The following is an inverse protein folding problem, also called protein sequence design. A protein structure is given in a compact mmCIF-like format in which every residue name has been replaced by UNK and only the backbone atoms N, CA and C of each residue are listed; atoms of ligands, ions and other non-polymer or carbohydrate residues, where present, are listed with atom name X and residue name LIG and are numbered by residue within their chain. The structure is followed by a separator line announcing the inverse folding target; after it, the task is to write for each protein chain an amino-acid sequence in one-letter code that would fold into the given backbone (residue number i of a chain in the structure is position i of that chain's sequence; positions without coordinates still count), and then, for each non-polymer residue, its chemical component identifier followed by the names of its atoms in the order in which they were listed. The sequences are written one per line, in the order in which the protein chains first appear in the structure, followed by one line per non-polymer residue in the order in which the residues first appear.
data_IF_695618232755
#
_entry.id   IF_695618232755
#
_cell.length_a   1.000
_cell.length_b   1.000
_cell.length_c   1.000
_cell.angle_alpha   90.00
_cell.angle_beta   90.00
_cell.angle_gamma   90.00
#
_symmetry.space_group_name_H-M   'P 1'
#
loop_
_entity.id
_entity.type
_entity.pdbx_description
1 polymer ?
#
# COMPACT_ATOMS: atom_id res chain seq x y z
N UNK A 1 28.55 -35.12 7.77
CA UNK A 1 27.25 -34.27 7.66
C UNK A 1 27.29 -33.27 7.54
N UNK A 2 26.38 -32.51 6.47
CA UNK A 2 27.12 -31.08 6.34
C UNK A 2 26.05 -30.19 7.48
N UNK A 3 27.07 -29.28 7.93
CA UNK A 3 27.00 -28.21 8.50
C UNK A 3 25.23 -27.25 8.33
N UNK A 4 24.87 -27.41 9.09
CA UNK A 4 23.42 -26.28 8.79
C UNK A 4 23.82 -25.04 8.27
N UNK A 5 24.03 -24.20 7.00
CA UNK A 5 24.29 -23.53 6.37
C UNK A 5 23.62 -22.10 6.78
N UNK A 6 22.06 -23.11 6.51
CA UNK A 6 21.23 -21.63 6.99
C UNK A 6 21.41 -20.27 7.64
N UNK A 7 21.81 -20.53 9.20
CA UNK A 7 22.15 -20.17 9.72
C UNK A 7 23.09 -19.30 9.86
N UNK A 8 24.45 -19.75 9.14
CA UNK A 8 25.84 -19.02 8.77
C UNK A 8 25.56 -17.75 7.95
N UNK A 9 25.43 -16.69 8.10
CA UNK A 9 25.62 -15.21 7.59
C UNK A 9 26.43 -15.37 6.47
N UNK A 10 27.26 -16.28 6.36
CA UNK A 10 28.72 -16.21 5.02
C UNK A 10 27.63 -16.97 3.84
N UNK A 11 26.65 -17.96 4.20
CA UNK A 11 26.46 -19.32 3.05
C UNK A 11 24.76 -18.60 3.22
N UNK A 12 24.13 -17.60 3.83
CA UNK A 12 22.48 -17.29 3.36
C UNK A 12 22.23 -16.85 1.77
N UNK A 13 23.27 -16.19 0.92
CA UNK A 13 22.93 -16.30 0.03
C UNK A 13 22.79 -17.40 -1.21
N UNK A 14 23.18 -18.93 -0.55
CA UNK A 14 23.41 -19.98 -1.00
C UNK A 14 21.36 -20.22 -1.03
N UNK A 15 20.70 -20.25 0.27
CA UNK A 15 19.44 -20.57 0.25
C UNK A 15 18.62 -19.49 -0.73
N UNK A 16 19.02 -18.29 -1.61
CA UNK A 16 17.93 -17.72 -2.06
C UNK A 16 17.88 -17.48 -3.49
N UNK A 17 16.89 -16.94 -4.40
CA UNK A 17 17.19 -16.95 -5.46
C UNK A 17 18.35 -16.09 -5.88
N UNK A 18 19.08 -16.37 -7.28
CA UNK A 18 20.21 -15.09 -7.50
C UNK A 18 19.60 -14.48 -8.22
N UNK A 19 19.51 -12.81 -7.88
CA UNK A 19 19.28 -11.85 -8.65
C UNK A 19 19.28 -12.12 -10.11
N UNK A 20 18.25 -11.60 -10.82
CA UNK A 20 18.31 -11.97 -12.21
C UNK A 20 17.42 -10.56 -13.09
N UNK A 21 17.89 -10.08 -14.23
CA UNK A 21 16.98 -8.96 -14.23
C UNK A 21 16.13 -9.90 -15.84
N UNK A 22 14.48 -9.72 -15.64
CA UNK A 22 13.75 -10.33 -16.32
C UNK A 22 12.46 -9.29 -16.54
N UNK A 23 11.58 -9.82 -16.93
CA UNK A 23 10.01 -8.66 -17.71
C UNK A 23 8.93 -9.26 -16.41
N UNK A 24 8.54 -8.83 -15.96
CA UNK A 24 7.41 -9.43 -15.04
C UNK A 24 6.08 -9.37 -16.13
N UNK A 25 5.80 -9.01 -16.62
CA UNK A 25 4.79 -9.12 -17.68
C UNK A 25 4.82 -10.39 -18.55
N UNK A 26 5.93 -11.16 -18.62
CA UNK A 26 6.00 -12.27 -19.17
C UNK A 26 5.78 -13.41 -18.32
N UNK A 27 5.42 -13.34 -17.25
CA UNK A 27 5.08 -14.04 -16.18
C UNK A 27 3.58 -14.10 -15.94
N UNK A 28 2.87 -12.95 -16.30
CA UNK A 28 1.32 -12.70 -15.68
C UNK A 28 0.49 -13.74 -16.23
N UNK A 29 -0.29 -15.01 -16.12
CA UNK A 29 -1.60 -15.00 -16.02
C UNK A 29 -2.38 -15.40 -14.69
N UNK A 30 -3.20 -14.58 -15.43
CA UNK A 30 -4.33 -14.42 -14.37
C UNK A 30 -5.23 -15.85 -14.20
N UNK A 31 -5.07 -16.72 -14.99
CA UNK A 31 -5.56 -17.99 -14.94
C UNK A 31 -4.64 -19.03 -14.14
N UNK A 32 -3.68 -18.69 -13.83
CA UNK A 32 -2.70 -19.44 -12.63
C UNK A 32 -2.74 -18.63 -11.17
N UNK A 33 -3.17 -17.17 -11.37
CA UNK A 33 -3.78 -16.69 -10.07
C UNK A 33 -2.50 -15.56 -9.89
N UNK A 34 -2.37 -14.85 -9.05
CA UNK A 34 -1.64 -13.66 -9.01
C UNK A 34 -0.14 -14.36 -9.23
N UNK A 35 0.70 -13.51 -10.06
CA UNK A 35 2.32 -14.11 -9.61
C UNK A 35 3.10 -12.55 -9.02
N UNK A 36 3.81 -13.86 -8.13
CA UNK A 36 4.50 -13.03 -6.76
C UNK A 36 6.26 -12.91 -6.81
N UNK A 37 6.52 -13.42 -8.13
CA UNK A 37 7.69 -13.83 -8.50
C UNK A 37 8.11 -15.13 -8.17
N UNK A 38 9.88 -15.04 -8.10
CA UNK A 38 10.17 -16.29 -9.14
C UNK A 38 10.77 -16.93 -7.89
N UNK A 39 11.00 -18.36 -7.89
CA UNK A 39 11.74 -18.95 -6.61
C UNK A 39 13.37 -19.33 -6.72
N UNK A 40 13.94 -20.14 -6.18
CA UNK A 40 14.99 -20.00 -5.81
C UNK A 40 15.68 -20.80 -7.51
N UNK A 41 14.94 -21.35 -7.72
CA UNK A 41 15.48 -21.82 -9.58
C UNK A 41 14.68 -20.91 -10.76
N UNK A 42 14.34 -20.44 -10.28
CA UNK A 42 13.73 -19.16 -11.23
C UNK A 42 12.18 -19.35 -11.98
N UNK A 43 11.74 -20.78 -11.16
CA UNK A 43 10.16 -20.47 -11.42
C UNK A 43 9.37 -19.68 -11.26
N UNK A 44 7.99 -19.64 -11.86
CA UNK A 44 7.18 -18.37 -11.56
C UNK A 44 6.30 -18.94 -10.15
N UNK A 45 5.87 -18.41 -9.20
CA UNK A 45 5.46 -18.49 -8.15
C UNK A 45 3.68 -17.95 -8.08
N UNK A 46 2.90 -18.42 -8.15
CA UNK A 46 1.22 -17.95 -8.30
C UNK A 46 0.75 -18.35 -6.55
N UNK A 47 -0.38 -17.47 -6.57
CA UNK A 47 -1.54 -17.25 -5.48
C UNK A 47 -2.75 -17.50 -6.43
N UNK A 48 -3.43 -18.66 -6.26
CA UNK A 48 -5.04 -17.95 -6.71
C UNK A 48 -5.36 -17.16 -6.83
N UNK A 49 -5.90 -16.39 -7.50
CA UNK A 49 -6.48 -15.68 -7.51
C UNK A 49 -7.72 -15.33 -6.80
N UNK A 50 -8.45 -16.40 -6.70
CA UNK A 50 -9.64 -16.29 -5.48
C UNK A 50 -9.23 -16.41 -4.28
N UNK A 51 -8.28 -17.11 -3.73
CA UNK A 51 -7.52 -16.84 -2.69
C UNK A 51 -6.89 -15.99 -2.28
N UNK A 52 -5.89 -15.40 -3.12
CA UNK A 52 -5.68 -13.36 -2.96
C UNK A 52 -6.67 -12.59 -2.52
N UNK A 53 -7.95 -12.82 -3.10
CA UNK A 53 -9.25 -12.02 -2.91
C UNK A 53 -9.69 -11.92 -1.93
N UNK A 54 -9.40 -13.37 -1.01
CA UNK A 54 -9.85 -13.63 0.42
C UNK A 54 -9.63 -12.99 1.32
N UNK A 55 -8.19 -12.86 1.55
CA UNK A 55 -7.44 -12.49 2.23
C UNK A 55 -6.62 -11.23 2.18
N UNK A 56 -6.25 -10.19 3.44
CA UNK A 56 -5.37 -9.57 3.58
C UNK A 56 -4.09 -9.86 3.28
N UNK A 57 -2.85 -8.83 2.52
CA UNK A 57 -1.86 -8.72 2.53
C UNK A 57 -0.82 -8.26 3.23
N UNK A 58 0.71 -8.45 4.31
CA UNK A 58 1.28 -7.51 4.93
C UNK A 58 2.52 -7.81 4.07
N UNK A 59 3.03 -6.16 3.53
CA UNK A 59 4.34 -6.45 2.99
C UNK A 59 5.45 -5.36 3.59
N UNK A 60 6.48 -6.39 4.37
CA UNK A 60 7.31 -5.68 5.72
C UNK A 60 8.39 -5.38 4.88
N UNK A 61 9.36 -4.97 5.29
CA UNK A 61 10.99 -4.43 4.80
C UNK A 61 11.34 -2.87 4.92
N UNK A 62 12.54 -2.73 5.23
CA UNK A 62 12.85 -1.29 4.65
C UNK A 62 12.81 -0.53 3.65
N UNK A 63 13.11 0.32 3.50
CA UNK A 63 12.92 1.60 2.75
C UNK A 63 14.37 0.95 1.44
N UNK A 64 13.68 0.81 0.00
CA UNK A 64 14.34 0.50 -1.02
C UNK A 64 14.41 -1.01 -1.04
N UNK A 65 14.32 -2.22 -0.24
CA UNK A 65 13.78 -3.25 -0.04
C UNK A 65 13.01 -4.15 -1.29
N UNK A 66 12.48 -3.71 -1.70
CA UNK A 66 11.55 -3.84 -3.01
C UNK A 66 9.97 -3.90 -2.85
N UNK A 67 9.26 -3.41 -1.59
CA UNK A 67 8.02 -2.80 -1.38
C UNK A 67 7.22 -2.68 -1.89
N UNK A 68 7.62 -1.65 -2.60
CA UNK A 68 7.08 -1.08 -4.01
C UNK A 68 6.70 -1.14 -4.92
N UNK A 69 7.74 -2.05 -5.46
CA UNK A 69 7.94 -3.07 -6.49
C UNK A 69 6.57 -3.84 -6.33
N UNK A 70 6.92 -4.14 -5.14
CA UNK A 70 5.90 -5.89 -4.86
C UNK A 70 4.62 -5.31 -5.24
N UNK A 71 4.25 -4.03 -4.71
CA UNK A 71 2.66 -3.70 -4.30
C UNK A 71 2.28 -3.13 -5.73
N UNK A 72 3.32 -2.90 -6.59
CA UNK A 72 3.14 -2.34 -7.86
C UNK A 72 2.35 -3.60 -9.01
N UNK A 73 3.62 -4.27 -8.80
CA UNK A 73 3.44 -5.66 -9.42
C UNK A 73 1.92 -6.15 -9.13
N UNK A 74 1.59 -6.68 -7.50
CA UNK A 74 0.43 -7.15 -7.46
C UNK A 74 -0.71 -6.06 -7.72
N UNK A 75 -0.90 -5.12 -7.51
CA UNK A 75 -1.92 -3.81 -7.87
C UNK A 75 -2.31 -3.71 -9.27
N UNK A 76 -1.46 -4.06 -10.33
CA UNK A 76 -1.41 -4.10 -12.05
C UNK A 76 -1.75 -5.27 -12.44
N UNK A 77 -1.60 -6.66 -12.18
CA UNK A 77 -2.42 -7.68 -11.58
C UNK A 77 -4.07 -7.78 -11.68
N UNK A 78 -4.29 -6.67 -10.40
CA UNK A 78 -5.59 -6.59 -9.63
C UNK A 78 -6.57 -5.66 -10.78
N UNK A 79 -5.71 -5.11 -11.00
CA UNK A 79 -6.61 -4.10 -12.03
C UNK A 79 -6.47 -4.73 -13.70
N UNK A 80 -5.76 -5.51 -14.30
CA UNK A 80 -6.28 -6.41 -14.83
C UNK A 80 -7.41 -7.44 -14.44
N UNK A 81 -7.55 -7.76 -13.62
CA UNK A 81 -8.45 -8.96 -12.83
C UNK A 81 -9.75 -8.08 -12.89
N UNK A 82 -10.11 -6.89 -12.96
CA UNK A 82 -10.99 -5.98 -13.34
C UNK A 82 -11.72 -5.95 -11.62
N UNK A 83 -10.28 -5.89 -11.28
CA UNK A 83 -10.84 -4.91 -9.66
C UNK A 83 -11.01 -3.33 -9.45
N UNK A 84 -11.28 -2.94 -8.54
CA UNK A 84 -11.57 -2.04 -8.29
C UNK A 84 -10.66 -1.19 -7.54
N UNK A 85 -9.40 -0.87 -7.46
CA UNK A 85 -8.09 -0.39 -6.87
C UNK A 85 -8.11 1.20 -6.04
N UNK A 86 -7.77 1.19 -4.87
CA UNK A 86 -7.31 2.03 -4.29
C UNK A 86 -5.93 2.14 -3.56
N UNK A 87 -5.17 3.31 -3.87
CA UNK A 87 -3.84 3.39 -3.51
C UNK A 87 -3.63 4.56 -3.10
N UNK A 88 -3.44 4.44 -1.57
CA UNK A 88 -3.05 5.54 -0.51
C UNK A 88 -1.72 5.85 -0.16
N UNK A 89 -0.93 7.00 -0.71
CA UNK A 89 0.44 6.87 -1.38
C UNK A 89 0.80 8.36 -0.25
N UNK A 90 1.41 8.41 0.68
CA UNK A 90 1.95 9.64 1.53
C UNK A 90 2.77 9.86 1.16
N UNK A 91 3.84 8.97 0.66
CA UNK A 91 5.44 9.60 -0.04
C UNK A 91 5.14 10.18 -1.67
N UNK A 92 4.01 10.04 -2.21
CA UNK A 92 4.25 10.81 -3.50
C UNK A 92 5.36 10.02 -4.22
N UNK A 93 5.37 9.04 -4.82
CA UNK A 93 6.30 7.72 -5.23
C UNK A 93 5.96 8.50 -6.78
N UNK A 94 7.46 8.29 -7.03
CA UNK A 94 7.89 8.75 -8.35
C UNK A 94 7.35 8.10 -9.43
N UNK A 95 6.93 6.77 -9.44
CA UNK A 95 7.06 5.65 -10.98
C UNK A 95 5.55 5.27 -10.48
N UNK A 96 4.68 4.89 -8.96
CA UNK A 96 3.62 4.31 -9.29
C UNK A 96 2.46 4.44 -9.53
N UNK A 97 2.08 5.83 -9.50
CA UNK A 97 0.87 6.45 -10.76
C UNK A 97 0.91 6.19 -11.73
N UNK A 98 2.09 6.67 -12.62
CA UNK A 98 2.26 5.58 -14.04
C UNK A 98 2.04 4.42 -14.26
N UNK A 99 2.94 3.40 -13.19
CA UNK A 99 2.08 2.05 -13.14
C UNK A 99 0.79 1.31 -12.87
N UNK A 100 0.07 1.94 -12.25
CA UNK A 100 -1.24 2.29 -12.27
C UNK A 100 -2.22 2.91 -13.23
N UNK A 101 -1.66 3.49 -13.88
CA UNK A 101 -2.03 4.00 -15.14
C UNK A 101 -1.84 3.70 -16.32
N UNK A 102 -0.79 3.04 -16.79
CA UNK A 102 -0.69 1.94 -17.61
C UNK A 102 -1.29 0.61 -17.57
N UNK A 103 -1.61 0.30 -16.08
CA UNK A 103 -2.53 -1.20 -15.55
C UNK A 103 -3.89 -0.50 -16.69
N UNK A 104 -4.35 1.01 -15.67
CA UNK A 104 -5.51 1.02 -16.38
C UNK A 104 -5.92 0.90 -17.54
N UNK A 105 -5.05 1.65 -18.53
CA UNK A 105 -4.92 1.39 -19.93
C UNK A 105 -5.18 0.56 -20.33
N UNK A 106 -3.83 -0.77 -19.94
CA UNK A 106 -4.51 -1.69 -20.57
C UNK A 106 -5.28 -2.94 -20.43
N UNK A 107 -6.01 -2.39 -19.08
CA UNK A 107 -7.28 -2.99 -18.85
C UNK A 107 -8.44 -2.43 -19.35
N UNK A 108 -8.46 -1.31 -20.13
CA UNK A 108 -9.68 -0.42 -20.52
C UNK A 108 -10.77 0.38 -19.09
N UNK A 109 -9.77 0.62 -18.46
CA UNK A 109 -10.65 0.71 -16.69
C UNK A 109 -9.90 2.61 -16.56
N UNK A 110 -10.68 3.28 -16.12
CA UNK A 110 -10.67 4.30 -15.90
C UNK A 110 -9.58 4.48 -14.18
N UNK A 111 -8.79 5.89 -14.75
CA UNK A 111 -7.58 6.20 -13.88
C UNK A 111 -7.63 7.53 -13.35
N UNK A 112 -8.18 7.51 -12.07
CA UNK A 112 -8.11 9.39 -11.43
C UNK A 112 -7.35 9.08 -10.29
N UNK A 113 -6.26 10.26 -10.44
CA UNK A 113 -5.55 10.80 -9.64
C UNK A 113 -5.57 12.02 -8.79
N UNK A 114 -5.71 11.52 -7.67
CA UNK A 114 -6.36 12.76 -6.62
C UNK A 114 -4.82 13.09 -5.70
N UNK A 115 -4.54 14.66 -5.55
CA UNK A 115 -3.51 15.34 -5.11
C UNK A 115 -4.29 16.08 -3.78
N UNK A 116 -4.00 15.22 -2.65
CA UNK A 116 -4.25 15.78 -1.43
C UNK A 116 -3.79 17.15 -0.82
N UNK A 117 -2.69 17.25 -1.36
CA UNK A 117 -1.84 18.64 -1.06
C UNK A 117 -1.93 20.10 -2.40
N UNK A 118 -3.15 19.38 -3.40
CA UNK A 118 -3.40 20.88 -4.26
C UNK A 118 -4.71 21.41 -3.50
N UNK A 119 -4.63 22.47 -3.96
CA UNK A 119 -5.82 23.73 -3.73
C UNK A 119 -6.86 23.66 -4.64
N UNK A 120 -7.39 22.45 -5.29
CA UNK A 120 -8.06 22.34 -6.01
C UNK A 120 -9.16 21.16 -5.94
N UNK A 121 -10.59 21.63 -6.39
CA UNK A 121 -11.65 20.72 -6.05
C UNK A 121 -11.53 19.28 -6.92
N UNK A 122 -11.48 18.43 -6.01
CA UNK A 122 -11.17 17.55 -6.63
C UNK A 122 -11.97 15.92 -6.22
N UNK A 123 -12.19 15.66 -5.01
CA UNK A 123 -13.06 14.59 -4.38
C UNK A 123 -13.77 14.94 -3.86
N UNK A 124 -15.46 14.53 -3.97
CA UNK A 124 -16.73 14.18 -3.03
C UNK A 124 -16.54 13.42 -2.07
N UNK A 125 -15.45 13.31 -1.00
CA UNK A 125 -15.46 12.41 -0.23
C UNK A 125 -16.66 12.24 1.10
N UNK A 126 -17.79 12.98 1.15
CA UNK A 126 -19.22 12.90 1.47
C UNK A 126 -20.07 12.61 0.90
N UNK A 127 -20.36 12.94 -0.55
CA UNK A 127 -21.32 12.20 -1.01
C UNK A 127 -22.16 11.27 -0.66
N UNK A 128 -23.18 11.58 -0.91
CA UNK A 128 -24.43 10.73 -0.38
C UNK A 128 -23.68 10.07 0.94
N UNK A 129 -23.14 10.19 1.91
CA UNK A 129 -23.00 10.36 3.26
C UNK A 129 -24.30 10.29 4.44
N UNK A 130 -24.72 9.84 5.35
CA UNK A 130 -25.60 9.73 6.35
C UNK A 130 -24.83 10.42 7.49
N UNK A 131 -25.35 10.99 8.26
CA UNK A 131 -25.14 11.97 9.62
C UNK A 131 -24.17 10.57 10.06
N UNK A 132 -24.58 9.58 10.17
CA UNK A 132 -24.21 8.58 11.57
C UNK A 132 -22.38 8.18 10.56
N UNK A 133 -22.60 8.48 9.21
CA UNK A 133 -21.41 7.86 8.32
C UNK A 133 -20.25 8.91 8.62
N UNK A 134 -21.14 10.05 8.42
CA UNK A 134 -20.16 11.39 8.80
C UNK A 134 -19.31 11.48 10.12
N UNK A 135 -20.37 11.12 11.32
CA UNK A 135 -19.54 11.33 12.43
C UNK A 135 -18.60 10.24 12.57
N UNK A 136 -19.11 8.97 11.73
CA UNK A 136 -17.89 7.87 11.84
C UNK A 136 -16.52 8.17 10.88
N UNK A 137 -16.32 9.07 10.62
CA UNK A 137 -15.45 9.59 9.63
C UNK A 137 -14.81 10.44 10.58
N UNK A 138 -15.01 11.42 11.14
CA UNK A 138 -14.53 12.25 12.23
C UNK A 138 -14.07 11.95 13.57
N UNK A 139 -14.79 10.61 13.63
CA UNK A 139 -14.21 10.32 14.98
C UNK A 139 -12.92 9.25 14.59
N UNK A 140 -13.07 8.69 13.52
CA UNK A 140 -11.68 8.10 12.69
C UNK A 140 -10.40 9.33 12.54
N UNK A 141 -10.93 10.52 11.86
CA UNK A 141 -10.07 11.53 11.22
C UNK A 141 -9.38 12.60 12.89
N UNK A 142 -10.16 12.48 13.65
CA UNK A 142 -9.90 13.59 14.73
C UNK A 142 -9.29 12.80 16.26
N UNK A 143 -9.41 10.97 15.91
CA UNK A 143 -8.86 10.50 17.17
C UNK A 143 -9.66 10.46 18.35
N UNK A 144 -11.17 10.49 18.58
CA UNK A 144 -12.07 10.60 18.99
C UNK A 144 -12.40 9.24 19.98
N UNK A 145 -12.41 7.84 19.09
CA UNK A 145 -12.84 6.40 19.35
C UNK A 145 -12.37 6.41 21.41
N UNK A 146 -13.04 5.91 22.25
CA UNK A 146 -12.78 5.31 23.26
C UNK A 146 -11.48 4.46 23.35
N UNK A 147 -10.91 4.81 24.59
CA UNK A 147 -9.63 3.17 24.69
C UNK A 147 -9.79 3.07 25.77
N UNK A 148 -10.55 3.76 26.85
CA UNK A 148 -11.03 2.85 27.85
C UNK A 148 -10.03 3.44 28.98
N UNK A 149 -9.84 4.80 28.88
CA UNK A 149 -8.59 5.30 30.23
C UNK A 149 -8.85 6.63 30.31
N UNK A 150 -8.72 7.71 31.47
CA UNK A 150 -8.91 8.91 31.57
C UNK A 150 -8.57 10.14 30.56
N UNK A 151 -7.89 9.68 29.74
CA UNK A 151 -7.76 11.07 28.16
C UNK A 151 -9.24 10.59 27.42
N UNK A 152 -10.37 9.52 27.74
CA UNK A 152 -11.95 9.95 26.94
C UNK A 152 -12.66 10.82 27.49
N UNK A 153 -12.75 11.16 28.73
CA UNK A 153 -13.04 12.19 29.21
C UNK A 153 -13.33 13.37 29.15
N UNK A 154 -12.00 13.65 28.38
CA UNK A 154 -11.52 14.88 27.73
C UNK A 154 -11.96 15.05 26.15
N UNK A 155 -12.49 13.90 25.90
CA UNK A 155 -13.20 13.56 24.58
C UNK A 155 -14.89 13.58 24.33
N UNK A 156 -15.49 13.77 25.35
CA UNK A 156 -16.95 13.34 25.56
C UNK A 156 -17.62 14.40 24.60
N UNK A 157 -17.27 15.77 24.80
CA UNK A 157 -17.10 16.91 24.07
C UNK A 157 -17.23 16.89 22.39
N UNK A 158 -16.20 16.64 22.10
CA UNK A 158 -15.86 16.56 21.13
C UNK A 158 -16.44 15.47 20.13
N UNK A 159 -16.53 14.27 21.10
CA UNK A 159 -17.51 12.65 20.37
C UNK A 159 -19.11 13.26 19.84
N UNK A 160 -19.70 14.58 20.85
CA UNK A 160 -20.87 14.49 21.11
C UNK A 160 -20.70 15.34 20.16
N UNK A 161 -20.15 16.85 19.42
CA UNK A 161 -20.13 17.73 18.58
C UNK A 161 -19.83 16.87 17.35
N UNK A 162 -19.26 16.34 17.43
CA UNK A 162 -18.66 15.16 15.90
C UNK A 162 -20.12 14.40 15.66
N UNK A 163 -21.18 14.10 16.07
CA UNK A 163 -22.15 13.39 16.68
C UNK A 163 -23.28 14.54 15.97
N UNK A 164 -23.42 15.60 16.27
CA UNK A 164 -24.68 16.54 16.39
C UNK A 164 -24.48 17.47 15.17
N UNK A 165 -22.98 18.09 15.27
CA UNK A 165 -22.98 18.37 13.42
C UNK A 165 -23.53 18.41 12.81
N UNK A 166 -23.51 17.16 12.00
CA UNK A 166 -24.01 16.43 10.53
C UNK A 166 -25.24 16.64 11.20
N UNK A 167 -26.09 15.96 12.25
CA UNK A 167 -27.46 15.67 12.06
C UNK A 167 -28.65 17.26 12.15
N UNK A 168 -27.80 18.05 12.64
CA UNK A 168 -28.04 19.35 12.78
C UNK A 168 -27.92 20.18 11.61
N UNK A 169 -26.75 19.99 11.01
CA UNK A 169 -26.55 20.70 9.28
C UNK A 169 -27.83 20.01 8.32
N UNK A 170 -27.84 20.96 7.65
CA UNK A 170 -28.52 21.06 6.61
C UNK A 170 -28.43 20.10 5.53
N UNK A 171 -29.24 19.50 4.21
CA UNK A 171 -28.48 18.66 3.75
C UNK A 171 -27.63 19.08 2.73
N UNK A 172 -27.35 20.34 2.51
CA UNK A 172 -26.86 20.81 1.55
C UNK A 172 -25.40 21.31 2.23
N UNK A 173 -25.61 21.55 3.72
CA UNK A 173 -24.42 21.46 4.35
C UNK A 173 -23.71 20.72 4.53
N UNK A 174 -24.24 19.33 4.62
CA UNK A 174 -23.59 18.28 4.71
C UNK A 174 -22.97 17.80 3.66
N UNK A 175 -22.96 18.37 2.63
CA UNK A 175 -22.21 17.73 1.29
C UNK A 175 -20.54 17.61 1.39
N UNK A 176 -20.01 19.08 2.72
CA UNK A 176 -18.69 18.97 2.05
C UNK A 176 -18.16 19.34 4.10
N UNK A 177 -17.16 19.19 4.39
CA UNK A 177 -16.51 19.86 4.97
C UNK A 177 -16.58 21.58 5.76
N UNK A 178 -16.83 22.01 4.26
CA UNK A 178 -16.95 23.13 4.17
C UNK A 178 -18.42 23.80 4.54
N UNK A 179 -18.82 23.10 3.66
CA UNK A 179 -20.31 23.06 4.37
C UNK A 179 -20.97 22.74 5.72
N UNK A 180 -20.53 21.97 6.16
CA UNK A 180 -20.18 21.86 7.93
C UNK A 180 -19.69 22.50 8.98
N UNK A 181 -18.32 23.20 8.24
CA UNK A 181 -17.89 24.15 9.03
C UNK A 181 -18.86 25.34 9.18
N UNK A 182 -19.54 25.92 7.94
CA UNK A 182 -20.06 27.11 7.98
C UNK A 182 -21.08 26.58 8.89
N UNK A 183 -22.10 25.64 9.01
CA UNK A 183 -23.20 25.55 9.54
C UNK A 183 -23.76 26.33 10.97
N UNK A 184 -24.74 26.45 11.44
CA UNK A 184 -24.94 27.49 12.32
C UNK A 184 -24.80 26.89 13.57
N UNK A 185 -24.91 25.43 13.72
CA UNK A 185 -24.50 24.56 15.27
C UNK A 185 -22.94 24.84 15.29
N UNK A 186 -22.06 24.49 14.37
CA UNK A 186 -20.47 24.57 14.25
C UNK A 186 -19.92 25.85 14.71
N UNK A 187 -20.30 26.80 14.35
CA UNK A 187 -20.06 28.17 14.65
C UNK A 187 -20.72 28.51 15.37
N UNK A 188 -21.34 28.17 16.11
CA UNK A 188 -21.96 28.22 17.93
C UNK A 188 -21.24 27.33 18.81
N UNK A 189 -19.80 26.61 18.66
CA UNK A 189 -18.86 25.77 19.34
C UNK A 189 -17.26 26.33 19.67
N UNK A 190 -17.47 27.29 18.97
CA UNK A 190 -15.97 28.45 18.76
C UNK A 190 -15.41 28.43 20.23
N UNK A 191 -16.08 28.73 20.87
CA UNK A 191 -15.49 28.69 22.33
C UNK A 191 -15.73 27.80 23.04
N UNK A 192 -16.44 27.11 22.90
CA UNK A 192 -17.22 25.66 23.66
C UNK A 192 -16.29 24.88 23.79
N UNK A 193 -16.22 24.15 22.67
CA UNK A 193 -15.46 22.55 22.45
C UNK A 193 -14.29 23.19 20.93
N UNK A 194 -13.58 24.21 21.52
CA UNK A 194 -12.42 24.44 20.75
C UNK A 194 -11.60 23.69 19.89
N UNK A 195 -11.69 22.12 20.35
CA UNK A 195 -10.85 21.33 19.60
C UNK A 195 -11.13 20.42 18.58
N UNK A 196 -12.51 20.15 18.68
CA UNK A 196 -13.15 19.57 17.28
C UNK A 196 -13.54 21.31 16.56
N UNK A 197 -14.10 22.37 16.97
CA UNK A 197 -14.04 23.37 15.92
C UNK A 197 -13.10 23.42 15.14
N UNK A 198 -11.75 23.78 15.85
CA UNK A 198 -10.37 24.07 14.84
C UNK A 198 -10.15 23.23 13.92
N UNK A 199 -10.36 21.51 14.26
CA UNK A 199 -9.80 20.40 13.46
C UNK A 199 -10.81 20.66 12.47
N UNK A 200 -12.07 20.94 12.33
CA UNK A 200 -13.16 20.86 11.35
C UNK A 200 -13.06 22.26 10.49
N UNK A 201 -12.49 23.28 11.22
CA UNK A 201 -11.74 24.53 10.61
C UNK A 201 -10.31 23.83 9.48
N UNK A 202 -10.03 23.26 10.06
CA UNK A 202 -8.59 23.12 9.19
C UNK A 202 -8.83 22.40 7.77
N UNK A 203 -10.27 21.11 8.05
CA UNK A 203 -10.57 20.08 7.08
C UNK A 203 -11.65 21.05 5.82
N UNK A 204 -12.47 22.06 6.47
CA UNK A 204 -13.00 23.33 5.77
C UNK A 204 -11.98 23.70 4.52
N UNK A 205 -10.87 23.89 5.00
CA UNK A 205 -9.41 24.73 3.99
C UNK A 205 -9.00 23.41 2.97
N UNK A 206 -8.92 22.21 3.27
CA UNK A 206 -8.55 21.35 2.09
C UNK A 206 -9.41 21.17 0.87
N UNK A 207 -9.24 22.36 -0.10
CA UNK A 207 -9.96 22.39 -0.97
C UNK A 207 -10.15 20.46 -1.88
N UNK A 208 -9.09 19.96 -2.02
CA UNK A 208 -9.35 18.96 -2.21
C UNK A 208 -10.36 17.61 -2.25
N UNK A 209 -10.97 17.85 -1.14
CA UNK A 209 -11.63 16.94 -0.56
C UNK A 209 -13.47 17.55 -0.10
N UNK A 210 -13.78 19.01 -1.12
CA UNK A 210 -14.54 19.37 -0.47
C UNK A 210 -15.12 19.52 -2.16
N UNK A 211 -15.56 18.84 -2.86
CA UNK A 211 -15.54 19.10 -3.97
C UNK A 211 -16.87 18.33 -4.63
N UNK A 212 -18.11 19.11 -4.05
CA UNK A 212 -19.77 18.97 -4.52
C UNK A 212 -19.71 18.34 -6.06
N UNK A 213 -19.94 17.63 -6.27
CA UNK A 213 -20.09 16.62 -7.67
C UNK A 213 -18.54 16.76 -8.45
N UNK A 214 -17.90 16.67 -7.51
CA UNK A 214 -16.39 16.06 -7.94
C UNK A 214 -16.49 13.97 -8.27
N UNK A 215 -14.82 13.67 -7.91
CA UNK A 215 -15.02 12.23 -8.01
C UNK A 215 -15.23 11.74 -7.14
N UNK A 216 -16.52 10.55 -7.30
CA UNK A 216 -16.91 9.75 -6.76
C UNK A 216 -16.16 8.63 -6.29
N UNK A 217 -15.69 8.13 -5.04
CA UNK A 217 -14.97 6.71 -4.73
C UNK A 217 -15.78 5.95 -4.80
N UNK A 218 -17.03 5.84 -4.78
CA UNK A 218 -18.55 4.82 -5.74
C UNK A 218 -17.44 4.20 -6.84
N UNK A 219 -17.20 5.29 -8.00
CA UNK A 219 -17.11 5.11 -9.09
C UNK A 219 -15.92 3.99 -9.52
N UNK A 220 -15.65 3.88 -9.04
CA UNK A 220 -14.21 2.79 -8.65
C UNK A 220 -14.99 1.43 -8.14
N UNK A 221 -15.72 1.58 -7.31
CA UNK A 221 -16.64 0.43 -6.83
C UNK A 221 -17.55 -0.13 -7.95
N UNK A 222 -18.12 0.48 -8.91
CA UNK A 222 -19.19 0.52 -9.94
C UNK A 222 -18.18 -0.03 -11.65
N UNK A 223 -17.11 0.62 -11.93
CA UNK A 223 -16.68 0.36 -12.61
C UNK A 223 -15.23 -0.11 -12.87
N UNK A 224 -14.92 -0.29 -11.71
CA UNK A 224 -12.80 -1.10 -11.52
C UNK A 224 -12.44 0.00 -11.79
N UNK A 225 -10.44 0.05 -12.38
CA UNK A 225 -9.62 0.85 -12.50
C UNK A 225 -9.28 1.44 -11.23
N UNK A 226 -8.86 2.32 -10.77
CA UNK A 226 -8.13 2.74 -10.21
C UNK A 226 -7.77 4.26 -9.76
N UNK A 227 -8.43 4.59 -8.12
CA UNK A 227 -8.17 5.89 -7.47
C UNK A 227 -6.92 5.51 -6.88
N UNK A 228 -5.69 6.40 -7.28
CA UNK A 228 -4.50 6.75 -6.74
C UNK A 228 -4.23 8.18 -6.10
N UNK A 229 -4.43 7.78 -4.39
CA UNK A 229 -4.49 9.51 -3.53
C UNK A 229 -2.94 9.56 -3.45
N UNK A 230 -2.74 10.79 -3.65
CA UNK A 230 -1.34 11.34 -2.94
C UNK A 230 -1.77 12.30 -1.81
N UNK A 231 -0.88 11.29 -1.12
CA UNK A 231 -1.17 12.31 0.66
C UNK A 231 0.05 13.12 1.40
N UNK A 232 -0.28 12.74 2.10
CA UNK A 232 1.19 13.39 3.57
C UNK A 232 1.74 12.92 4.00
N UNK A 233 2.84 12.18 4.80
CA UNK A 233 3.58 11.82 5.84
C UNK A 233 4.01 13.07 7.38
N UNK A 234 3.50 14.44 6.80
CA UNK A 234 3.62 15.74 7.86
C UNK A 234 2.58 16.69 7.95
N UNK A 235 1.63 16.70 6.91
CA UNK A 235 0.52 17.71 6.98
C UNK A 235 -0.50 17.06 7.54
N UNK A 236 -0.77 17.59 9.04
CA UNK A 236 -1.86 17.56 9.82
C UNK A 236 -3.14 16.85 9.72
N UNK A 237 -3.60 18.06 8.16
CA UNK A 237 -5.26 17.95 7.81
C UNK A 237 -4.99 16.97 6.92
N UNK A 238 -3.93 17.01 5.62
CA UNK A 238 -3.98 15.60 4.94
C UNK A 238 -4.18 14.24 5.76
N UNK A 239 -3.30 14.10 6.63
CA UNK A 239 -3.21 12.66 7.73
C UNK A 239 -4.50 12.62 8.12
N UNK A 240 -5.11 13.38 8.64
CA UNK A 240 -6.78 13.56 9.19
C UNK A 240 -7.36 12.99 7.63
N UNK A 241 -7.47 13.61 6.50
CA UNK A 241 -8.30 13.29 5.42
C UNK A 241 -7.81 11.83 4.59
N UNK A 242 -6.62 11.77 4.90
CA UNK A 242 -6.21 9.89 4.23
C UNK A 242 -6.86 8.63 5.19
N UNK A 243 -7.17 9.41 6.82
CA UNK A 243 -7.72 8.22 7.68
C UNK A 243 -9.35 8.46 7.62
N UNK A 244 -9.85 9.25 6.86
CA UNK A 244 -11.14 9.52 6.66
C UNK A 244 -11.89 8.94 5.29
N UNK A 245 -10.71 9.18 4.22
CA UNK A 245 -11.09 8.33 3.16
C UNK A 245 -11.12 6.71 3.34
N UNK A 246 -10.19 6.51 4.17
CA UNK A 246 -10.22 4.74 4.75
C UNK A 246 -11.22 4.12 4.91
N UNK A 247 -12.07 5.08 6.06
CA UNK A 247 -13.16 4.75 6.60
C UNK A 247 -14.76 4.95 5.66
N UNK A 248 -14.35 5.89 4.89
CA UNK A 248 -15.74 5.97 3.62
C UNK A 248 -15.53 4.87 2.50
N UNK A 249 -14.25 4.14 2.46
CA UNK A 249 -14.07 3.19 1.58
C UNK A 249 -14.59 2.14 2.26
N UNK A 250 -14.80 1.65 3.62
CA UNK A 250 -15.13 0.89 4.17
C UNK A 250 -17.11 0.47 4.13
N UNK A 251 -17.40 1.93 4.65
CA UNK A 251 -18.56 1.98 4.29
C UNK A 251 -19.32 2.24 3.05
N UNK A 252 -18.76 2.47 1.79
CA UNK A 252 -19.46 1.72 0.58
C UNK A 252 -19.10 0.70 0.45
N UNK A 253 -18.02 -0.40 0.75
CA UNK A 253 -18.03 -1.47 1.07
C UNK A 253 -19.70 -2.51 1.86
N UNK A 254 -19.38 -2.37 3.07
CA UNK A 254 -20.75 -2.04 3.69
C UNK A 254 -22.31 -2.13 2.93
N UNK A 255 -22.07 -1.17 2.41
CA UNK A 255 -23.37 -0.66 1.69
C UNK A 255 -24.10 -1.44 0.66
N UNK A 256 -22.88 -2.54 -0.12
CA UNK A 256 -23.04 -3.00 -1.11
C UNK A 256 -23.95 -4.35 -1.30
N UNK A 257 -24.58 -4.29 -2.18
CA UNK A 257 -26.13 -5.44 -1.98
C UNK A 257 -24.77 -6.64 -2.58
N UNK A 258 -25.14 -7.48 -1.31
CA UNK A 258 -24.45 -9.14 -1.73
C UNK A 258 -25.69 -9.85 -1.90
N UNK A 259 -26.46 -9.94 -2.53
CA UNK A 259 -27.87 -10.62 -2.22
C UNK A 259 -28.32 -10.89 -3.98
N UNK A 260 -27.89 -9.46 -4.69
CA UNK A 260 -28.11 -9.14 -5.94
C UNK A 260 -27.09 -9.86 -7.36
N UNK A 261 -26.11 -10.09 -6.05
CA UNK A 261 -24.82 -11.03 -6.93
C UNK A 261 -23.76 -10.83 -6.00
N UNK A 262 -22.70 -11.13 -6.93
CA UNK A 262 -21.03 -11.20 -6.37
C UNK A 262 -20.49 -9.75 -6.29
N UNK A 263 -20.23 -8.88 -5.25
CA UNK A 263 -19.69 -7.55 -5.93
C UNK A 263 -18.51 -7.60 -6.42
N UNK A 264 -18.14 -6.64 -7.34
CA UNK A 264 -16.46 -6.75 -7.44
C UNK A 264 -15.66 -6.56 -6.61
N UNK A 265 -14.64 -7.41 -6.10
CA UNK A 265 -13.30 -7.14 -5.62
C UNK A 265 -13.12 -6.16 -5.80
N UNK A 266 -12.40 -5.29 -4.39
CA UNK A 266 -12.04 -4.42 -4.20
C UNK A 266 -10.51 -4.79 -3.15
N UNK A 267 -9.64 -3.89 -4.05
CA UNK A 267 -8.15 -3.71 -3.61
C UNK A 267 -7.54 -2.34 -2.94
N UNK A 268 -7.09 -2.47 -1.77
CA UNK A 268 -6.88 -1.43 -1.26
C UNK A 268 -4.87 -1.26 -0.71
N UNK A 269 -4.72 -0.57 -0.96
CA UNK A 269 -2.93 -0.40 -0.69
C UNK A 269 -2.99 0.52 -0.06
N UNK A 270 -2.40 0.48 1.26
CA UNK A 270 -1.65 1.86 2.80
C UNK A 270 -0.41 1.75 2.47
N UNK A 271 0.54 2.36 1.84
CA UNK A 271 1.79 2.99 1.85
C UNK A 271 1.86 3.22 3.05
N UNK A 272 2.74 2.76 3.90
CA UNK A 272 3.29 3.47 5.33
C UNK A 272 1.58 3.28 6.06
N UNK A 273 1.52 2.50 6.82
CA UNK A 273 0.00 2.02 7.07
C UNK A 273 0.02 2.41 8.34
N UNK A 274 0.90 3.24 9.28
CA UNK A 274 0.86 4.21 10.13
C UNK A 274 -0.01 5.34 9.83
N UNK A 275 0.33 5.66 8.97
CA UNK A 275 -0.46 7.29 8.36
C UNK A 275 -1.76 7.29 8.36
N UNK A 276 -2.48 6.05 8.25
CA UNK A 276 -3.82 5.46 7.96
C UNK A 276 -4.75 5.03 9.02
N UNK A 277 -4.07 4.65 10.39
CA UNK A 277 -4.19 3.95 11.40
C UNK A 277 -5.81 4.80 12.45
N UNK A 278 -7.06 4.20 12.74
CA UNK A 278 -7.73 4.51 13.56
C UNK A 278 -8.42 3.48 14.25
N UNK A 279 -8.82 3.49 14.99
CA UNK A 279 -10.14 2.85 15.54
C UNK A 279 -10.63 1.77 14.78
N UNK A 280 -11.41 2.76 14.30
CA UNK A 280 -12.40 2.43 12.83
C UNK A 280 -12.24 1.48 12.14
N UNK A 281 -10.73 1.92 11.40
CA UNK A 281 -10.14 1.43 10.60
C UNK A 281 -9.23 -0.13 10.88
N UNK A 282 -9.33 -0.22 12.18
CA UNK A 282 -8.88 -1.90 12.74
C UNK A 282 -9.82 -2.22 12.83
N UNK A 283 -10.76 -2.13 13.92
CA UNK A 283 -12.16 -2.74 13.71
C UNK A 283 -12.49 -3.53 12.23
N UNK A 284 -12.58 -2.31 11.67
CA UNK A 284 -13.35 -2.58 9.54
C UNK A 284 -12.41 -3.76 8.85
N UNK A 285 -10.77 -3.66 9.37
CA UNK A 285 -9.63 -4.38 8.90
C UNK A 285 -10.19 -5.85 8.78
N UNK A 286 -10.78 -6.34 10.33
CA UNK A 286 -11.55 -7.74 10.14
C UNK A 286 -12.68 -8.08 9.46
N UNK A 287 -13.53 -7.42 9.28
CA UNK A 287 -15.09 -7.06 8.66
C UNK A 287 -14.77 -7.11 7.28
N UNK A 288 -13.97 -5.76 6.67
CA UNK A 288 -13.89 -5.88 5.12
C UNK A 288 -13.96 -6.62 4.28
N UNK A 289 -12.85 -8.10 4.70
CA UNK A 289 -13.05 -9.24 3.85
C UNK A 289 -14.70 -9.74 3.68
N UNK A 290 -14.88 -9.71 4.66
CA UNK A 290 -16.77 -10.42 4.16
C UNK A 290 -17.37 -9.42 3.45
N UNK A 291 -16.92 -8.26 3.42
CA UNK A 291 -17.70 -7.46 2.24
C UNK A 291 -16.78 -7.05 0.75
N UNK A 292 -15.83 -7.94 0.60
CA UNK A 292 -15.39 -8.25 -0.90
C UNK A 292 -14.40 -7.40 -1.19
N UNK A 293 -13.77 -6.61 0.40
CA UNK A 293 -12.47 -5.59 0.47
C UNK A 293 -11.21 -6.75 0.68
N UNK A 294 -10.37 -6.63 0.37
CA UNK A 294 -9.28 -7.15 0.55
C UNK A 294 -7.90 -6.01 0.46
N UNK A 295 -7.13 -6.32 1.33
CA UNK A 295 -6.23 -4.74 1.65
C UNK A 295 -4.82 -5.35 1.66
N UNK A 296 -4.19 -4.18 1.24
CA UNK A 296 -2.19 -4.75 1.20
C UNK A 296 -1.85 -3.53 2.15
N UNK A 297 -1.10 -3.91 2.96
CA UNK A 297 -0.47 -2.97 4.20
C UNK A 297 0.55 -3.00 3.77
N UNK A 298 1.60 -1.86 4.22
CA UNK A 298 3.44 -2.00 3.60
C UNK A 298 3.69 -0.79 4.79
N UNK A 299 4.38 -1.78 5.75
CA UNK A 299 5.41 -0.83 6.95
C UNK A 299 6.58 -1.44 6.95
N UNK A 300 7.47 -0.90 7.73
CA UNK A 300 8.82 -1.27 8.15
C UNK A 300 9.42 -1.92 9.34
N UNK A 301 8.63 -2.04 10.27
CA UNK A 301 8.91 -2.93 11.50
C UNK A 301 7.90 -2.67 12.36
N UNK A 302 7.84 -3.77 13.16
CA UNK A 302 6.46 -3.75 14.08
C UNK A 302 6.59 -2.31 15.34
N UNK A 303 7.77 -1.62 15.40
CA UNK A 303 7.65 -0.32 15.79
C UNK A 303 7.10 0.91 15.09
N UNK A 304 6.67 0.62 13.46
CA UNK A 304 5.60 1.74 13.05
C UNK A 304 4.30 1.69 13.17
N UNK A 305 3.98 -0.11 13.46
CA UNK A 305 2.95 -0.44 14.09
C UNK A 305 2.46 0.24 15.64
N UNK A 306 3.55 0.27 16.47
CA UNK A 306 3.16 0.80 17.54
C UNK A 306 2.93 2.18 17.93
N UNK A 307 3.34 3.15 16.51
CA UNK A 307 3.59 4.59 16.59
C UNK A 307 1.73 4.56 16.00
N UNK A 308 0.67 4.71 16.77
CA UNK A 308 -0.40 4.91 16.39
C UNK A 308 -1.08 6.10 17.46
N UNK A 309 -2.40 6.28 16.84
CA UNK A 309 -3.29 7.68 17.40
C UNK A 309 -3.32 7.06 18.97
N UNK A 310 -3.10 8.46 19.82
CA UNK A 310 -3.44 7.95 21.18
C UNK A 310 -4.57 7.63 21.67
N UNK A 311 -5.79 7.27 20.67
CA UNK A 311 -6.95 6.41 20.80
C UNK A 311 -6.80 5.09 20.73
N UNK A 312 -5.47 4.80 20.25
CA UNK A 312 -5.31 3.65 20.43
C UNK A 312 -4.09 2.40 21.31
N UNK A 313 -4.15 1.59 21.33
CA UNK A 313 -3.09 0.64 22.09
C UNK A 313 -2.57 -0.15 20.89
N UNK A 314 -0.57 0.68 21.00
CA UNK A 314 0.10 -0.48 19.87
C UNK A 314 0.47 -1.52 19.94
N UNK A 315 -0.30 -2.56 20.92
CA UNK A 315 -0.37 -3.84 20.66
C UNK A 315 -1.37 -4.44 20.24
N UNK A 316 -2.38 -3.56 20.54
CA UNK A 316 -3.41 -4.25 19.78
C UNK A 316 -3.61 -4.15 18.60
N UNK A 317 -3.24 -2.78 17.76
CA UNK A 317 -2.70 -2.78 16.07
C UNK A 317 -1.73 -3.68 15.65
N UNK A 318 -0.65 -4.19 16.42
CA UNK A 318 0.37 -5.07 15.78
C UNK A 318 -0.66 -6.38 15.91
N UNK A 319 -0.93 -6.98 16.81
CA UNK A 319 -2.46 -8.05 16.80
C UNK A 319 -3.24 -7.70 15.86
N UNK A 320 -4.08 -6.91 15.90
CA UNK A 320 -5.40 -6.66 14.29
C UNK A 320 -4.51 -6.89 13.09
N UNK A 321 -3.30 -6.11 13.07
CA UNK A 321 -2.24 -6.50 11.71
C UNK A 321 -2.10 -7.71 10.95
N UNK A 322 -1.46 -8.56 12.38
CA UNK A 322 -1.26 -10.06 12.01
C UNK A 322 -2.39 -10.73 11.96
N UNK A 323 -3.01 -11.11 12.87
CA UNK A 323 -4.30 -11.76 12.77
C UNK A 323 -5.03 -11.65 11.58
N UNK A 324 -5.45 -10.49 10.86
CA UNK A 324 -6.24 -10.25 9.66
C UNK A 324 -5.22 -10.01 8.64
N UNK A 325 -3.84 -10.27 8.34
CA UNK A 325 -2.92 -10.94 7.39
C UNK A 325 -2.52 -12.23 7.19
N UNK A 326 -3.23 -12.58 6.74
CA UNK A 326 -2.33 -14.50 6.53
C UNK A 326 -1.79 -14.44 5.43
N UNK A 327 -1.68 -13.50 4.43
CA UNK A 327 -0.20 -13.54 3.03
C UNK A 327 0.53 -12.40 3.84
N UNK A 328 2.16 -12.82 3.56
CA UNK A 328 2.71 -11.76 4.11
C UNK A 328 3.91 -12.10 2.96
N UNK A 329 4.69 -10.52 2.61
CA UNK A 329 5.92 -10.44 1.84
C UNK A 329 7.19 -9.75 2.64
N UNK A 330 7.63 -10.54 3.24
CA UNK A 330 9.19 -9.82 4.08
C UNK A 330 10.35 -9.90 3.10
N UNK A 331 10.57 -8.54 3.29
CA UNK A 331 11.71 -8.17 2.39
C UNK A 331 12.94 -7.80 3.35
N UNK A 332 14.33 -7.27 2.81
CA UNK A 332 15.21 -7.19 4.08
C UNK A 332 14.40 -6.57 5.09
N UNK A 333 15.09 -6.52 6.18
CA UNK A 333 14.87 -5.81 7.41
C UNK A 333 15.72 -5.19 8.10
N UNK A 334 16.01 -4.13 8.43
CA UNK A 334 17.16 -3.67 9.41
C UNK A 334 17.09 -3.72 11.07
N UNK A 335 15.68 -3.76 11.59
CA UNK A 335 15.32 -3.95 13.01
C UNK A 335 15.28 -5.48 13.29
N UNK A 336 16.17 -5.56 14.11
CA UNK A 336 16.51 -7.01 14.82
C UNK A 336 15.35 -7.67 15.07
N UNK A 337 14.43 -6.61 16.23
CA UNK A 337 13.03 -7.32 16.48
C UNK A 337 12.45 -7.74 15.88
N UNK A 338 11.95 -6.95 14.98
CA UNK A 338 11.15 -7.60 13.87
C UNK A 338 11.59 -8.52 12.85
N UNK A 339 12.55 -8.52 12.91
CA UNK A 339 13.63 -10.05 12.50
C UNK A 339 13.08 -11.20 12.93
N UNK A 340 13.25 -11.24 14.49
CA UNK A 340 13.16 -12.26 15.33
C UNK A 340 11.68 -12.29 15.66
N UNK A 341 10.90 -11.62 15.34
CA UNK A 341 9.76 -11.73 15.22
C UNK A 341 9.05 -12.15 14.11
N UNK A 342 9.77 -12.19 12.91
CA UNK A 342 9.46 -12.33 11.51
C UNK A 342 9.74 -14.34 11.68
N UNK A 343 10.74 -14.58 11.92
CA UNK A 343 11.51 -15.68 11.88
C UNK A 343 10.60 -16.72 12.88
N UNK A 344 10.70 -16.18 13.99
CA UNK A 344 9.38 -17.02 14.96
C UNK A 344 7.86 -17.13 14.39
N UNK A 345 7.87 -16.25 13.27
CA UNK A 345 6.25 -16.94 12.32
C UNK A 345 6.69 -17.71 11.47
N UNK A 346 7.90 -18.43 11.01
CA UNK A 346 8.38 -18.84 10.14
C UNK A 346 8.03 -21.11 10.63
N UNK A 347 8.78 -21.24 12.10
CA UNK A 347 8.33 -22.13 12.73
C UNK A 347 9.71 -22.91 12.84
N UNK A 348 9.63 -23.90 13.08
CA UNK A 348 11.08 -24.69 13.82
C UNK A 348 11.49 -25.73 13.30
N UNK A 349 12.56 -26.10 13.00
CA UNK A 349 12.99 -27.08 12.29
C UNK A 349 14.37 -28.09 13.09
N UNK A 350 13.88 -29.24 12.90
CA UNK A 350 15.29 -30.12 14.02
C UNK A 350 16.28 -30.06 12.78
N UNK A 351 17.69 -29.72 13.45
CA UNK A 351 19.04 -29.34 12.76
C UNK A 351 19.86 -30.54 13.46
N UNK A 352 21.10 -30.81 13.19
CA UNK A 352 21.94 -31.73 13.80
C UNK A 352 22.99 -30.70 13.81
N UNK A 353 23.55 -30.67 14.97
CA UNK A 353 24.14 -29.41 15.50
C UNK A 353 25.78 -30.30 16.11
N UNK A 354 26.78 -30.28 15.14
CA UNK A 354 27.69 -31.17 15.57
C UNK A 354 28.50 -30.29 16.59
N UNK A 355 29.11 -30.99 17.79
CA UNK A 355 30.47 -30.51 18.56
C UNK A 355 31.43 -31.45 18.24
N UNK A 356 32.38 -30.60 17.74
CA UNK A 356 33.64 -31.52 17.49
C UNK A 356 34.83 -31.54 18.72
N UNK A 357 35.21 -32.16 19.73
CA UNK A 357 36.45 -32.24 20.55
C UNK A 357 37.94 -31.96 19.78
N UNK A 358 38.10 -31.09 20.19
CA UNK A 358 39.73 -31.01 19.42
C UNK A 358 40.99 -31.12 21.04
N UNK A 359 41.38 -31.99 20.96
CA UNK A 359 42.59 -32.18 21.94
C UNK A 359 44.16 -31.76 21.81
N UNK A 360 43.88 -30.82 22.29
CA UNK A 360 45.26 -29.70 22.26
C UNK A 360 46.52 -31.07 22.55
N UNK A 361 47.44 -31.70 22.07
CA UNK A 361 48.25 -32.28 22.51
C UNK A 361 49.62 -31.26 22.67
N UNK A 362 50.43 -30.95 23.38
CA UNK A 362 51.66 -30.91 23.49
C UNK A 362 53.05 -30.89 22.56
N UNK A 363 52.63 -31.91 21.46
CA UNK A 363 53.42 -32.19 20.46
C UNK A 363 52.80 -31.73 19.29
N UNK A 364 53.68 -30.71 19.05
CA UNK A 364 53.21 -29.83 16.99
C UNK A 364 52.07 -30.50 16.17
N UNK A 365 51.54 -31.48 16.42
CA UNK A 365 50.42 -31.93 15.30
C UNK A 365 49.30 -32.02 16.59
N UNK A 366 48.26 -31.38 15.84
CA UNK A 366 47.18 -31.51 16.32
C UNK A 366 46.36 -32.52 15.64
N UNK A 367 46.06 -33.45 17.28
CA UNK A 367 44.85 -34.42 16.71
C UNK A 367 43.87 -34.35 16.69
N UNK A 368 43.14 -34.21 15.64
CA UNK A 368 41.56 -33.85 16.02
C UNK A 368 40.87 -35.39 16.19
N UNK A 369 40.56 -35.83 17.55
CA UNK A 369 39.80 -37.05 18.02
C UNK A 369 38.22 -37.35 16.86
N UNK A 370 38.58 -38.28 16.07
CA UNK A 370 37.34 -38.33 15.15
C UNK A 370 35.87 -38.72 16.49
N UNK A 371 36.01 -38.49 17.34
CA UNK A 371 34.56 -38.11 18.54
C UNK A 371 34.01 -37.26 18.49
N UNK A 372 32.75 -36.87 17.21
CA UNK A 372 31.61 -36.21 16.93
C UNK A 372 30.58 -36.48 17.66
N UNK A 373 30.49 -35.48 18.33
CA UNK A 373 28.85 -35.45 19.00
C UNK A 373 27.85 -34.72 18.19
N UNK A 374 26.24 -35.66 17.81
CA UNK A 374 25.78 -35.37 17.34
C UNK A 374 24.26 -34.94 18.14
N UNK A 375 24.15 -33.48 18.45
CA UNK A 375 23.25 -32.98 19.15
C UNK A 375 21.77 -32.50 18.35
N UNK A 376 20.47 -32.50 18.05
CA UNK A 376 19.62 -32.32 17.48
C UNK A 376 19.56 -31.05 18.07
N UNK A 377 19.17 -29.68 17.51
CA UNK A 377 18.96 -28.66 17.86
C UNK A 377 17.74 -28.06 16.92
N UNK A 378 16.81 -27.72 17.89
CA UNK A 378 15.82 -26.19 17.10
C UNK A 378 16.29 -25.02 16.55
N UNK A 379 15.89 -24.82 15.28
CA UNK A 379 16.30 -23.59 14.70
C UNK A 379 15.02 -23.11 14.04
N UNK A 380 14.99 -21.85 13.74
CA UNK A 380 13.93 -21.21 13.06
C UNK A 380 14.13 -21.65 11.77
N UNK A 381 12.67 -22.17 10.67
CA UNK A 381 12.86 -22.18 9.05
C UNK A 381 13.19 -21.24 8.75
N UNK A 382 13.29 -19.36 9.03
CA UNK A 382 13.84 -18.93 8.06
C UNK A 382 14.33 -17.96 9.13
N UNK A 383 15.51 -18.07 9.42
CA UNK A 383 16.59 -17.62 10.52
C UNK A 383 16.49 -15.85 10.24
N UNK A 384 16.75 -15.25 11.33
CA UNK A 384 17.35 -13.83 10.86
C UNK A 384 18.28 -13.04 10.66
N UNK A 385 19.19 -14.23 10.47
CA UNK A 385 20.45 -14.09 9.26
C UNK A 385 19.68 -13.73 8.37
N UNK A 386 18.78 -14.64 7.59
CA UNK A 386 18.05 -15.05 6.55
C UNK A 386 17.74 -13.03 6.11
N UNK A 387 16.99 -13.04 7.05
CA UNK A 387 16.28 -11.84 6.91
C UNK A 387 16.65 -10.39 6.66
N UNK A 388 17.44 -10.52 7.65
CA UNK A 388 18.61 -9.48 7.32
C UNK A 388 19.75 -8.93 6.47
N UNK A 389 19.76 -10.18 5.99
CA UNK A 389 20.48 -10.15 4.46
C UNK A 389 20.05 -10.05 3.60
N UNK A 390 18.83 -10.17 3.33
CA UNK A 390 18.14 -10.72 1.97
C UNK A 390 18.64 -9.23 0.85
N UNK A 391 18.59 -9.97 -0.25
CA UNK A 391 19.15 -9.15 -1.15
C UNK A 391 17.88 -8.04 -1.94
N UNK A 392 18.05 -7.13 -2.07
CA UNK A 392 17.46 -5.95 -3.18
C UNK A 392 16.12 -7.15 -3.66
N UNK A 393 14.67 -6.57 -3.52
CA UNK A 393 13.79 -7.29 -4.33
C UNK A 393 13.20 -9.08 -4.74
N UNK A 394 14.39 -9.36 -3.29
CA UNK A 394 13.95 -10.69 -2.78
C UNK A 394 13.35 -10.27 -1.69
N UNK A 395 12.19 -11.42 -1.12
CA UNK A 395 11.50 -11.53 -0.16
C UNK A 395 10.84 -13.12 0.48
N UNK A 396 10.84 -13.33 1.33
CA UNK A 396 10.22 -14.74 1.95
C UNK A 396 8.50 -14.29 1.78
N UNK A 397 8.04 -15.35 1.48
CA UNK A 397 6.26 -15.32 0.95
C UNK A 397 5.86 -16.29 2.12
N UNK A 398 4.87 -16.08 2.76
CA UNK A 398 4.47 -16.50 4.09
C UNK A 398 3.19 -17.02 3.59
N UNK A 399 2.62 -18.07 3.26
CA UNK A 399 0.71 -18.43 2.94
C UNK A 399 0.53 -19.12 3.74
N UNK A 400 -0.84 -19.50 4.01
CA UNK A 400 -1.06 -19.98 5.14
C UNK A 400 -1.35 -22.13 4.95
N UNK A 401 -0.86 -21.95 3.60
CA UNK A 401 -0.77 -23.82 3.15
C UNK A 401 0.45 -24.14 3.05
N UNK A 402 1.17 -23.33 3.25
CA UNK A 402 3.09 -23.75 3.10
C UNK A 402 3.89 -23.31 3.74
N UNK A 403 4.86 -23.91 3.79
CA UNK A 403 6.35 -23.24 4.68
C UNK A 403 7.03 -22.00 3.87
N UNK A 404 7.30 -20.62 4.41
CA UNK A 404 7.71 -19.64 3.61
C UNK A 404 8.69 -20.06 2.72
N UNK A 405 8.67 -19.32 1.21
CA UNK A 405 9.45 -19.65 0.15
C UNK A 405 10.15 -18.05 -0.41
N UNK A 406 11.53 -18.01 -0.80
CA UNK A 406 12.35 -16.96 -1.21
C UNK A 406 11.36 -16.41 -2.71
N UNK A 407 11.50 -15.33 -2.66
CA UNK A 407 10.76 -14.91 -4.27
C UNK A 407 11.69 -13.71 -4.83
N UNK A 408 12.30 -13.99 -5.91
CA UNK A 408 12.68 -12.84 -6.52
C UNK A 408 11.54 -11.95 -7.39
N UNK A 409 11.51 -11.07 -7.58
CA UNK A 409 10.91 -9.65 -8.10
C UNK A 409 11.38 -8.85 -9.32
N UNK A 410 10.53 -8.53 -9.80
CA UNK A 410 11.22 -7.69 -10.60
C UNK A 410 10.20 -5.91 -11.48
N UNK A 411 10.92 -4.91 -11.41
CA UNK A 411 9.54 -3.78 -11.72
C UNK A 411 9.10 -4.17 -13.05
N UNK A 412 7.64 -3.81 -13.23
CA UNK A 412 7.26 -3.49 -14.72
C UNK A 412 7.65 -2.02 -15.03
N UNK A 413 8.30 -2.52 -16.28
CA UNK A 413 9.15 -1.07 -17.42
C UNK A 413 7.30 -0.36 -17.59
N UNK A 414 7.76 1.00 -17.43
CA UNK A 414 6.90 2.04 -17.64
C UNK A 414 7.78 3.43 -18.39
N UNK A 415 7.10 4.33 -18.70
CA UNK A 415 6.94 5.31 -19.66
C UNK A 415 6.39 6.54 -18.67
N UNK A 416 7.25 7.34 -17.89
CA UNK A 416 6.62 8.30 -17.83
C UNK A 416 5.32 8.97 -18.49
N UNK A 417 4.48 9.60 -18.16
CA UNK A 417 3.02 9.89 -18.65
C UNK A 417 2.69 10.79 -17.89
N UNK A 418 2.26 11.85 -19.21
CA UNK A 418 1.43 12.99 -18.21
C UNK A 418 0.50 12.82 -17.38
N UNK A 419 0.00 13.18 -15.69
CA UNK A 419 -0.41 13.18 -14.68
C UNK A 419 -1.17 14.34 -14.54
N UNK A 420 -2.23 13.94 -14.86
CA UNK A 420 -3.95 15.56 -14.95
C UNK A 420 -4.56 14.63 -13.32
N UNK A 421 -4.63 15.11 -12.44
CA UNK A 421 -5.85 15.36 -11.12
C UNK A 421 -6.75 15.59 -11.72
N UNK A 422 -8.00 14.83 -10.91
CA UNK A 422 -9.13 14.66 -11.24
C UNK A 422 -9.84 16.28 -10.95
N UNK A 423 -9.90 17.31 -11.85
CA UNK A 423 -10.92 18.14 -11.77
C UNK A 423 -12.52 18.69 -12.42
N UNK A 424 -13.19 19.50 -12.29
CA UNK A 424 -14.52 19.68 -12.46
C UNK A 424 -14.35 19.85 -14.16
N UNK A 425 -13.28 20.51 -15.09
CA UNK A 425 -12.95 20.20 -16.62
C UNK A 425 -13.68 18.89 -17.13
N UNK A 426 -12.97 17.40 -16.32
CA UNK A 426 -12.51 16.42 -17.36
C UNK A 426 -14.09 15.71 -17.27
N UNK A 427 -15.66 16.64 -16.18
CA UNK A 427 -16.72 16.12 -16.24
C UNK A 427 -17.34 16.37 -17.66
N UNK A 428 -16.63 17.15 -18.74
CA UNK A 428 -17.42 17.40 -19.81
C UNK A 428 -17.25 16.87 -21.18
N UNK A 429 -15.70 16.40 -20.98
CA UNK A 429 -15.19 15.34 -22.20
C UNK A 429 -16.07 14.26 -22.59
N UNK A 430 -16.73 13.64 -21.31
CA UNK A 430 -17.56 12.48 -21.85
C UNK A 430 -19.39 12.19 -22.49
N UNK A 431 -19.60 13.58 -22.56
CA UNK A 431 -20.77 13.71 -23.19
C UNK A 431 -20.83 14.41 -24.60
N UNK A 432 -19.71 14.88 -25.31
CA UNK A 432 -19.33 15.38 -26.33
C UNK A 432 -19.13 14.61 -27.62
N UNK A 433 -18.79 13.64 -27.39
CA UNK A 433 -18.06 12.67 -28.42
C UNK A 433 -19.34 11.79 -29.33
N UNK A 434 -20.58 12.35 -29.20
CA UNK A 434 -21.71 11.65 -29.52
C UNK A 434 -22.50 12.51 -31.24
N UNK A 435 -22.00 13.20 -31.21
CA UNK A 435 -22.58 14.49 -32.29
C UNK A 435 -21.24 15.40 -33.44
N UNK A 436 -20.55 14.56 -34.19
CA UNK A 436 -20.46 15.08 -35.57
C UNK A 436 -19.96 13.69 -36.57
N UNK A 437 -21.07 13.49 -37.33
CA UNK A 437 -21.06 13.03 -38.63
C UNK A 437 -20.71 14.26 -39.20
N UNK A 438 -19.85 13.92 -40.52
CA UNK A 438 -19.95 14.61 -41.73
C UNK A 438 -19.51 15.88 -42.11
N UNK A 439 -18.81 16.46 -42.80
CA UNK A 439 -18.46 16.81 -44.23
C UNK A 439 -17.17 16.86 -44.49
N UNK A 440 -17.32 16.35 -45.89
CA UNK A 440 -16.21 15.97 -46.99
C UNK A 440 -15.62 17.48 -47.36
N UNK A 441 -14.14 17.23 -47.29
CA UNK A 441 -13.83 17.58 -48.54
C UNK A 441 -11.98 18.14 -48.61
N UNK A 442 -11.53 16.92 -49.29
CA UNK A 442 -10.06 17.10 -49.47
C UNK A 442 -9.80 18.25 -51.26
N UNK A 443 -9.08 18.46 -51.59
CA UNK A 443 -7.43 18.37 -51.51
C UNK A 443 -6.45 19.86 -51.59
N UNK A 444 -5.71 20.29 -51.07
CA UNK A 444 -4.30 20.44 -52.40
C UNK A 444 -2.89 21.01 -51.58
N UNK A 445 -1.99 20.17 -51.87
CA UNK A 445 -0.61 19.91 -52.11
C UNK A 445 0.15 21.55 -52.01
N UNK A 446 1.67 20.90 -50.96
CA UNK A 446 2.77 22.05 -51.33
C UNK A 446 3.91 21.12 -50.43
N UNK A 447 4.64 21.03 -50.96
CA UNK A 447 6.53 20.23 -50.80
C UNK A 447 7.27 21.12 -50.35
N UNK A 448 8.29 20.45 -49.80
CA UNK A 448 9.55 20.70 -49.23
C UNK A 448 9.48 21.38 -47.91
N UNK A 449 10.42 20.79 -46.96
CA UNK A 449 12.13 20.49 -46.60
C UNK A 449 12.17 19.67 -45.75
N UNK A 450 13.30 19.01 -46.00
CA UNK A 450 13.52 17.96 -45.37
C UNK A 450 15.27 18.17 -44.49
N UNK A 451 15.47 18.01 -43.52
CA UNK A 451 17.58 18.15 -43.11
C UNK A 451 17.57 19.00 -42.20
N UNK A 452 18.20 18.20 -40.94
CA UNK A 452 18.85 18.69 -39.93
C UNK A 452 18.72 18.99 -38.66
N UNK A 453 18.93 17.49 -37.88
CA UNK A 453 18.36 17.76 -36.50
C UNK A 453 19.13 15.79 -36.01
N UNK A 454 19.79 15.95 -36.33
CA UNK A 454 20.44 14.38 -36.14
C UNK A 454 21.70 14.38 -35.58
N UNK A 455 22.36 15.07 -35.11
CA UNK A 455 23.94 15.30 -34.24
C UNK A 455 24.07 16.08 -32.94
N UNK A 456 23.15 16.26 -32.06
CA UNK A 456 23.63 16.63 -30.81
C UNK A 456 23.08 15.36 -29.73
N UNK A 457 22.85 14.55 -29.94
CA UNK A 457 22.72 13.07 -28.71
C UNK A 457 23.92 12.38 -28.34
N UNK A 458 24.55 12.45 -29.54
CA UNK A 458 25.99 11.09 -29.03
C UNK A 458 27.18 12.21 -28.11
N UNK A 459 27.26 13.19 -28.05
CA UNK A 459 28.56 14.56 -27.92
C UNK A 459 28.35 14.33 -25.99
N UNK A 460 26.97 13.97 -25.47
CA UNK A 460 26.58 14.31 -24.18
C UNK A 460 26.83 12.98 -23.26
N UNK A 461 27.22 11.87 -24.30
CA UNK A 461 27.12 10.60 -23.26
C UNK A 461 28.63 10.33 -23.11
N UNK A 462 29.28 11.09 -24.17
CA UNK A 462 30.74 10.28 -24.43
C UNK A 462 31.22 11.54 -22.94
N UNK A 463 30.82 12.46 -22.72
CA UNK A 463 31.64 13.27 -21.46
C UNK A 463 31.10 12.86 -20.21
N UNK A 464 30.03 12.04 -20.05
CA UNK A 464 29.65 11.60 -18.46
C UNK A 464 30.61 10.06 -18.39
N UNK A 465 30.86 9.29 -19.57
CA UNK A 465 31.72 8.20 -19.15
C UNK A 465 33.55 8.43 -19.21
N UNK A 466 34.21 9.41 -19.40
CA UNK A 466 35.37 9.98 -19.33
C UNK A 466 35.66 10.48 -17.84
N UNK A 467 34.36 10.99 -16.75
CA UNK A 467 34.58 11.39 -15.85
C UNK A 467 34.79 10.62 -14.46
N UNK A 468 34.62 9.48 -14.75
CA UNK A 468 34.56 8.44 -13.71
C UNK A 468 35.72 7.53 -13.88
N UNK A 469 36.82 8.08 -14.47
CA UNK A 469 38.12 6.68 -14.53
C UNK A 469 39.34 7.91 -14.03
N UNK A 470 39.13 9.11 -13.29
CA UNK A 470 40.48 9.87 -12.73
C UNK A 470 40.25 10.43 -11.38
N UNK A 471 39.57 9.42 -10.44
CA UNK A 471 39.32 9.51 -8.93
C UNK A 471 40.14 8.05 -8.24
N UNK A 472 40.54 7.75 -8.70
CA UNK A 472 41.68 6.68 -7.87
C UNK A 472 43.32 7.22 -7.45
#
# INVERSE_FOLDING_TARGET
MARDERTDVRTVKHFLPETLAYDPEDYIDLNKGVFVGLDRVHKPQYIPLADFQKQHADIIGTTGAGKGVASGLILYQLILADEGVFVMDPKNDEWAPHLMKYACEKAGKPFYLIDLNKKVPQLDLLADATPEQIEEIMVAGFSLAEKGDVADFYRIDDRKAAREAPMKATEEERQSFKGLFSSLYVQGLEDTIKAFYGKLEELSLVESINAVGGMRLQDVFDHGGCCYVIGSMRNSKILITQKMILIRLFQLAEMRDRVAGKPRPIAIFLDELKYHISKPAMEGLGAARDKGVHMLLAHQSIADLKDCPADLNGDAVVGAVVENTKFKLVYRLQDPDTAEWVSKMSGTILVDDETRYVESSKTLNEVVDDKRNIRMAERQYVDTNMLLNLPNFVSYIFTMNDVPKPSLIAPIKVQKQTLVTFDETQTHTASDDEKVEEQTEAPTSGEHQEAEEENNIEAETESIIRNRNSRH
#
